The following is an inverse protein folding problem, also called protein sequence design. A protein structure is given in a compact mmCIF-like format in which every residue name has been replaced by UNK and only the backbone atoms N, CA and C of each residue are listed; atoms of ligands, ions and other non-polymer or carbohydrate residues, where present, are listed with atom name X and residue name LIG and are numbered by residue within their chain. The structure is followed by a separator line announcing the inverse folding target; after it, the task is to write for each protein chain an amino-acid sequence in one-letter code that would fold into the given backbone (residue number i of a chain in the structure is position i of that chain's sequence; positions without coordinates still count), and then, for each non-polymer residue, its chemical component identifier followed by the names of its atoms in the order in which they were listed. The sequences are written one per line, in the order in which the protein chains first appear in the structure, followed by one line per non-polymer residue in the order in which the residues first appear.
data_IF_892977151300
#
_entry.id   IF_892977151300
#
_cell.length_a   1.000
_cell.length_b   1.000
_cell.length_c   1.000
_cell.angle_alpha   90.00
_cell.angle_beta   90.00
_cell.angle_gamma   90.00
#
_symmetry.space_group_name_H-M   'P 1'
#
loop_
_entity.id
_entity.type
_entity.pdbx_description
1 polymer ?
#
# COMPACT_ATOMS: atom_id res chain seq x y z
N UNK A 1 -9.89 -50.65 -6.84
CA UNK A 1 -10.57 -49.32 -6.65
C UNK A 1 -9.78 -48.69 -6.16
N UNK A 2 -8.91 -48.83 -5.70
CA UNK A 2 -7.34 -47.73 -5.17
C UNK A 2 -6.86 -47.11 -6.27
N UNK A 3 -6.49 -47.56 -7.36
CA UNK A 3 -5.66 -47.15 -8.55
C UNK A 3 -6.67 -45.97 -9.30
N UNK A 4 -8.62 -46.56 -8.96
CA UNK A 4 -9.29 -45.35 -9.81
C UNK A 4 -9.13 -43.74 -9.34
N UNK A 5 -9.16 -44.63 -7.80
CA UNK A 5 -9.46 -43.68 -6.75
C UNK A 5 -8.18 -42.43 -6.45
N UNK A 6 -6.33 -42.90 -6.98
CA UNK A 6 -5.74 -42.09 -6.87
C UNK A 6 -5.48 -41.63 -7.97
N UNK A 7 -6.07 -41.69 -8.79
CA UNK A 7 -6.27 -41.38 -10.16
C UNK A 7 -6.93 -40.17 -10.20
N UNK A 8 -7.96 -39.89 -9.77
CA UNK A 8 -8.91 -39.09 -9.61
C UNK A 8 -8.60 -37.84 -8.61
N UNK A 9 -7.90 -38.35 -7.56
CA UNK A 9 -7.38 -37.36 -6.67
C UNK A 9 -6.21 -36.29 -7.30
N UNK A 10 -5.61 -37.63 -7.73
CA UNK A 10 -4.48 -36.66 -8.51
C UNK A 10 -5.22 -35.44 -9.48
N UNK A 11 -5.76 -35.89 -10.36
CA UNK A 11 -6.81 -35.11 -11.08
C UNK A 11 -7.34 -33.75 -10.32
N UNK A 12 -8.58 -34.34 -8.84
CA UNK A 12 -8.84 -33.41 -8.23
C UNK A 12 -7.60 -32.11 -7.75
N UNK A 13 -6.60 -32.69 -7.80
CA UNK A 13 -5.43 -31.78 -7.29
C UNK A 13 -4.85 -30.84 -7.92
N UNK A 14 -4.69 -31.34 -9.54
CA UNK A 14 -4.42 -30.11 -10.43
C UNK A 14 -5.37 -29.57 -10.99
N UNK A 15 -6.74 -30.00 -10.96
CA UNK A 15 -7.84 -28.46 -11.17
C UNK A 15 -7.52 -27.57 -10.03
N UNK A 16 -7.55 -28.01 -9.17
CA UNK A 16 -7.46 -27.45 -7.58
C UNK A 16 -6.04 -26.36 -7.78
N UNK A 17 -5.28 -26.58 -8.01
CA UNK A 17 -3.94 -26.21 -8.15
C UNK A 17 -4.12 -25.11 -9.00
N UNK A 18 -4.89 -25.41 -10.27
CA UNK A 18 -4.67 -24.59 -11.47
C UNK A 18 -6.05 -23.47 -11.16
N UNK A 19 -7.15 -23.67 -10.49
CA UNK A 19 -7.98 -22.94 -9.92
C UNK A 19 -7.29 -21.74 -8.78
N UNK A 20 -6.39 -22.56 -7.86
CA UNK A 20 -5.84 -21.58 -7.03
C UNK A 20 -4.71 -20.44 -7.40
N UNK A 21 -3.81 -20.96 -9.04
CA UNK A 21 -2.91 -20.25 -9.43
C UNK A 21 -3.84 -19.31 -10.21
N UNK A 22 -4.74 -19.29 -10.86
CA UNK A 22 -5.79 -17.94 -11.39
C UNK A 22 -6.31 -17.07 -10.30
N UNK A 23 -6.90 -17.87 -8.66
CA UNK A 23 -7.32 -16.87 -7.71
C UNK A 23 -5.88 -16.13 -7.63
N UNK A 24 -5.08 -16.73 -7.41
CA UNK A 24 -4.07 -15.59 -6.88
C UNK A 24 -3.04 -14.69 -7.72
N UNK A 25 -3.30 -14.86 -9.38
CA UNK A 25 -3.30 -14.11 -9.95
C UNK A 25 -4.11 -12.68 -10.26
N UNK A 26 -5.61 -12.85 -10.26
CA UNK A 26 -6.64 -12.35 -10.37
C UNK A 26 -6.22 -11.48 -8.96
N UNK A 27 -5.90 -11.93 -7.62
CA UNK A 27 -6.03 -11.29 -6.49
C UNK A 27 -4.53 -10.53 -6.46
N UNK A 28 -3.56 -10.54 -7.15
CA UNK A 28 -2.07 -9.93 -7.09
C UNK A 28 -2.75 -9.05 -8.12
N UNK A 29 -3.12 -9.18 -9.31
CA UNK A 29 -3.80 -7.76 -10.30
C UNK A 29 -4.25 -6.89 -9.30
N UNK A 30 -5.41 -7.22 -8.52
CA UNK A 30 -6.48 -6.28 -7.75
C UNK A 30 -5.30 -5.52 -6.49
N UNK A 31 -4.50 -6.22 -6.48
CA UNK A 31 -3.57 -5.61 -5.27
C UNK A 31 -2.49 -4.12 -6.03
N UNK A 32 -2.20 -4.55 -7.22
CA UNK A 32 -1.47 -4.08 -7.89
C UNK A 32 -2.62 -2.37 -8.06
N UNK A 33 -3.43 -2.73 -8.70
CA UNK A 33 -4.62 -2.11 -8.75
C UNK A 33 -4.58 -0.83 -8.35
N UNK A 34 -5.23 -1.29 -6.31
CA UNK A 34 -5.01 -0.88 -5.52
C UNK A 34 -4.02 0.32 -4.71
N UNK A 35 -2.72 -0.61 -5.22
CA UNK A 35 -1.54 0.00 -4.57
C UNK A 35 -1.16 1.27 -6.24
N UNK A 36 -1.35 0.88 -7.08
CA UNK A 36 -1.54 2.15 -8.23
C UNK A 36 -2.62 3.18 -7.59
N UNK A 37 -3.21 3.01 -7.17
CA UNK A 37 -4.31 4.03 -6.91
C UNK A 37 -3.75 4.56 -5.37
N UNK A 38 -3.08 3.99 -4.89
CA UNK A 38 -2.37 4.93 -3.45
C UNK A 38 -1.37 5.49 -3.61
N UNK A 39 -0.72 4.99 -4.88
CA UNK A 39 0.88 6.17 -5.01
C UNK A 39 1.04 7.83 -5.19
N UNK A 40 1.41 8.38 -4.82
CA UNK A 40 1.28 9.88 -4.80
C UNK A 40 2.06 9.87 -5.92
N UNK A 41 1.94 11.40 -6.40
CA UNK A 41 2.56 12.25 -7.54
C UNK A 41 3.56 11.43 -8.25
N UNK A 42 4.47 11.46 -7.68
CA UNK A 42 5.55 10.59 -7.99
C UNK A 42 5.58 9.05 -7.97
N UNK A 43 4.85 8.17 -7.73
CA UNK A 43 4.70 6.72 -8.07
C UNK A 43 5.37 6.15 -6.52
N UNK A 44 5.19 6.83 -5.94
CA UNK A 44 5.79 6.32 -4.20
C UNK A 44 4.86 6.16 -3.37
N UNK A 45 4.26 5.72 -2.40
CA UNK A 45 3.47 5.22 -1.49
C UNK A 45 3.74 6.13 -0.15
N UNK A 46 2.61 7.36 0.42
CA UNK A 46 2.85 7.79 1.31
C UNK A 46 3.29 7.00 2.42
N UNK A 47 2.80 6.14 2.88
CA UNK A 47 3.24 4.57 4.00
C UNK A 47 4.51 4.24 3.64
N UNK A 48 4.94 3.71 2.38
CA UNK A 48 5.97 3.34 2.86
C UNK A 48 7.52 4.21 2.44
N UNK A 49 6.96 5.73 2.34
CA UNK A 49 7.45 7.06 2.52
C UNK A 49 7.64 7.08 3.98
N UNK A 50 6.73 7.20 4.79
CA UNK A 50 6.57 7.56 5.86
C UNK A 50 7.30 6.59 7.19
N UNK A 51 7.51 5.10 6.46
CA UNK A 51 8.19 4.22 7.60
C UNK A 51 9.81 4.50 7.58
N UNK A 52 9.97 4.31 6.10
CA UNK A 52 11.59 4.64 5.66
C UNK A 52 12.55 6.47 6.06
N UNK A 53 11.13 6.98 6.62
CA UNK A 53 12.20 7.89 6.83
C UNK A 53 12.65 8.05 8.54
N UNK A 54 13.95 8.78 8.52
CA UNK A 54 14.45 8.97 10.07
C UNK A 54 13.43 9.06 11.26
N UNK A 55 13.68 8.51 12.22
CA UNK A 55 12.90 8.62 13.67
C UNK A 55 12.25 10.59 13.87
N UNK A 56 13.54 10.94 13.86
CA UNK A 56 13.01 12.67 13.78
C UNK A 56 12.04 13.03 13.15
N UNK A 57 12.58 12.71 11.58
CA UNK A 57 10.95 13.42 10.59
C UNK A 57 9.89 12.36 10.76
N UNK A 58 9.78 11.45 11.38
CA UNK A 58 8.12 10.57 11.47
C UNK A 58 7.71 11.40 12.44
N UNK A 59 8.16 11.73 13.73
CA UNK A 59 7.84 12.31 14.92
C UNK A 59 7.13 13.54 14.23
N UNK A 60 8.17 14.59 13.81
CA UNK A 60 7.27 15.86 12.77
C UNK A 60 6.22 15.62 12.07
N UNK A 61 5.82 14.81 11.36
CA UNK A 61 4.81 14.75 10.89
C UNK A 61 3.83 13.82 11.65
N UNK A 62 3.89 13.34 12.79
CA UNK A 62 3.06 12.37 13.53
C UNK A 62 2.42 14.01 14.65
N UNK A 63 3.19 14.41 14.67
CA UNK A 63 2.85 15.69 15.73
C UNK A 63 2.14 17.10 14.45
N UNK A 64 2.36 16.92 13.22
CA UNK A 64 1.80 17.82 12.19
C UNK A 64 2.74 19.44 12.41
N UNK A 65 3.89 19.07 13.48
CA UNK A 65 4.90 20.45 13.40
C UNK A 65 5.82 20.56 12.32
N UNK A 66 5.05 21.67 11.61
CA UNK A 66 5.74 22.29 10.12
C UNK A 66 7.41 22.50 10.65
N UNK A 67 7.33 23.22 12.04
CA UNK A 67 8.76 24.48 12.38
C UNK A 67 9.57 23.65 13.01
N UNK A 68 8.51 21.69 13.42
CA UNK A 68 10.21 20.92 14.01
C UNK A 68 10.57 20.51 12.53
N UNK A 69 9.41 20.17 11.65
CA UNK A 69 10.32 19.64 10.39
C UNK A 69 11.54 20.42 9.93
N UNK A 70 11.13 22.14 9.58
CA UNK A 70 11.80 22.59 9.45
C UNK A 70 13.80 22.40 10.05
N UNK A 71 13.49 22.22 11.14
CA UNK A 71 14.65 22.63 11.91
C UNK A 71 15.50 21.11 11.67
N UNK A 72 14.73 19.71 11.80
CA UNK A 72 15.47 18.61 11.65
C UNK A 72 15.99 18.52 10.40
N UNK A 73 14.89 19.19 9.32
CA UNK A 73 15.75 19.23 7.71
C UNK A 73 17.15 20.38 8.19
N UNK A 74 16.95 21.01 8.33
CA UNK A 74 18.62 22.12 8.35
C UNK A 74 19.66 21.22 9.89
N UNK A 75 19.08 20.55 10.45
CA UNK A 75 20.15 19.38 11.16
C UNK A 75 20.85 18.82 10.20
N UNK A 76 20.21 18.08 9.58
CA UNK A 76 20.33 17.19 8.51
C UNK A 76 21.32 17.29 7.34
N UNK A 77 22.08 16.34 7.15
CA UNK A 77 22.98 16.96 6.15
C UNK A 77 22.04 16.83 4.67
N UNK A 78 22.83 17.80 3.86
CA UNK A 78 21.80 18.78 2.93
C UNK A 78 21.43 17.52 1.62
N UNK A 79 22.49 16.63 1.58
CA UNK A 79 21.87 15.89 0.60
C UNK A 79 21.20 14.81 1.13
N UNK A 80 21.30 14.19 2.27
CA UNK A 80 19.45 13.36 3.08
C UNK A 80 18.48 14.19 2.83
N UNK A 81 18.54 15.39 3.18
CA UNK A 81 17.28 16.23 3.27
C UNK A 81 16.62 16.60 2.09
N UNK A 82 17.65 17.05 0.54
CA UNK A 82 16.90 16.77 -0.28
C UNK A 82 16.41 15.45 -0.57
N UNK A 83 17.21 14.95 -0.53
CA UNK A 83 16.79 13.10 -0.63
C UNK A 83 15.42 12.91 0.09
N UNK A 84 15.13 12.91 1.55
CA UNK A 84 13.92 12.47 1.59
C UNK A 84 12.76 13.57 1.47
N UNK A 85 13.18 14.88 1.73
CA UNK A 85 12.11 15.56 1.19
C UNK A 85 11.23 15.61 -0.46
N UNK A 86 12.13 15.15 -1.39
CA UNK A 86 11.70 14.73 -2.81
C UNK A 86 11.38 13.47 -2.71
N UNK A 87 11.46 12.53 -1.69
CA UNK A 87 10.39 11.65 -1.52
C UNK A 87 9.31 11.57 -1.05
N UNK A 88 9.09 13.09 -0.10
CA UNK A 88 7.65 13.24 0.63
C UNK A 88 6.80 13.98 -0.06
N UNK A 89 7.45 15.04 -1.54
CA UNK A 89 6.41 15.27 -1.97
C UNK A 89 6.30 14.57 -3.10
N UNK A 90 6.77 13.73 -3.56
CA UNK A 90 6.94 12.67 -4.80
C UNK A 90 5.41 11.58 -4.06
N UNK A 91 5.77 11.15 -2.66
CA UNK A 91 4.39 10.63 -2.28
C UNK A 91 3.32 11.24 -1.73
N UNK A 92 3.37 12.52 -1.75
CA UNK A 92 2.21 13.51 -1.61
C UNK A 92 2.04 13.70 0.15
N UNK A 93 2.64 12.80 1.02
CA UNK A 93 3.41 13.35 2.26
C UNK A 93 3.47 14.80 2.45
N UNK A 94 4.12 15.37 1.55
CA UNK A 94 4.58 16.77 2.29
C UNK A 94 4.17 18.08 1.02
N UNK A 95 3.47 18.93 1.17
CA UNK A 95 3.16 19.71 -0.15
C UNK A 95 3.72 21.58 0.24
N UNK A 96 4.93 21.39 -0.61
CA UNK A 96 5.31 22.67 -0.49
C UNK A 96 4.80 23.95 -0.59
N UNK A 97 4.76 24.99 -0.06
CA UNK A 97 4.26 26.17 0.13
C UNK A 97 4.08 26.60 -1.55
N UNK A 98 4.38 26.65 -2.47
CA UNK A 98 5.19 27.11 -3.53
C UNK A 98 4.29 26.21 -4.86
N UNK A 99 3.66 25.04 -4.22
CA UNK A 99 2.44 23.63 -5.13
C UNK A 99 1.14 23.67 -4.38
N UNK A 100 0.74 24.67 -3.31
CA UNK A 100 -0.78 24.93 -2.72
C UNK A 100 -1.51 25.35 -4.09
N UNK A 101 -1.55 25.13 -5.58
CA UNK A 101 -2.43 25.19 -6.52
C UNK A 101 -2.24 23.88 -7.20
N UNK A 102 -1.61 23.04 -7.21
CA UNK A 102 -2.24 21.36 -7.58
C UNK A 102 -2.41 20.69 -6.14
N UNK A 103 -4.09 21.14 -6.28
CA UNK A 103 -4.15 20.69 -5.49
C UNK A 103 -4.91 18.78 -5.43
N UNK A 104 -4.01 17.86 -5.47
CA UNK A 104 -4.36 16.35 -5.47
C UNK A 104 -5.08 16.32 -4.44
N UNK A 105 -6.61 16.03 -4.78
CA UNK A 105 -7.86 15.59 -4.20
C UNK A 105 -6.84 14.51 -3.57
N UNK A 106 -6.58 14.42 -2.16
CA UNK A 106 -6.42 13.35 -1.06
C UNK A 106 -7.83 13.16 -0.76
N UNK A 107 -8.30 11.82 -1.02
CA UNK A 107 -9.86 11.63 -1.02
C UNK A 107 -9.15 10.72 0.48
N UNK A 108 -9.07 11.47 1.65
CA UNK A 108 -9.86 10.80 2.56
C UNK A 108 -11.04 9.88 2.53
N UNK A 109 -10.53 8.40 2.54
CA UNK A 109 -11.83 7.79 3.05
C UNK A 109 -11.04 6.78 4.01
N UNK A 110 -11.30 6.94 5.31
CA UNK A 110 -11.52 6.27 6.38
C UNK A 110 -12.96 5.45 5.49
N UNK A 111 -12.96 4.78 6.27
CA UNK A 111 -14.58 3.91 6.62
C UNK A 111 -15.36 3.58 5.71
N UNK A 112 -14.82 1.87 5.52
CA UNK A 112 -16.26 0.94 4.86
C UNK A 112 -15.87 -0.17 5.66
N UNK A 113 -16.68 -0.16 6.58
CA UNK A 113 -16.97 -1.46 7.60
C UNK A 113 -17.49 -2.25 6.44
N UNK A 114 -17.70 -3.48 5.85
CA UNK A 114 -18.26 -4.67 5.34
C UNK A 114 -18.27 -5.68 5.70
N UNK A 115 -19.75 -6.07 6.20
CA UNK A 115 -19.54 -7.57 6.95
C UNK A 115 -19.15 -8.63 5.88
N UNK A 116 -18.10 -9.65 5.62
CA UNK A 116 -17.77 -10.75 5.22
C UNK A 116 -18.59 -11.87 5.45
N UNK A 117 -19.70 -12.03 5.25
CA UNK A 117 -21.16 -13.38 6.13
C UNK A 117 -20.90 -14.00 5.05
N UNK A 118 -19.98 -14.92 5.04
CA UNK A 118 -20.37 -16.22 3.53
C UNK A 118 -20.43 -17.54 4.20
N UNK A 119 -21.83 -17.84 4.26
CA UNK A 119 -22.43 -18.60 4.92
C UNK A 119 -22.49 -20.43 3.75
N UNK A 120 -21.24 -21.03 4.61
CA UNK A 120 -20.89 -22.48 3.78
C UNK A 120 -22.56 -23.20 4.34
N UNK A 121 -23.32 -22.95 3.08
CA UNK A 121 -24.72 -24.14 2.97
C UNK A 121 -23.90 -25.91 3.09
N UNK A 122 -24.06 -26.67 4.25
CA UNK A 122 -23.68 -28.23 4.25
C UNK A 122 -24.45 -28.37 3.08
N UNK A 123 -23.75 -29.26 2.80
CA UNK A 123 -24.17 -29.91 1.38
C UNK A 123 -24.31 -31.48 2.35
N UNK A 124 -25.86 -32.11 2.37
CA UNK A 124 -25.29 -32.98 2.75
C UNK A 124 -25.59 -34.29 1.78
#
# INVERSE_FOLDING_TARGET
MEAFNSELDAFKERITKRAKEKLQKAMEEYEEEERQKRLGPGGLDPVEVFESLPEVLQKCFESKDIASLQKAITELPEEEARYHMKRCVDSGLWVPEANKGQETEGKEKGEDEGEGEEVYEEVE
#
